data_IF_580367447072
#
_entry.id   IF_580367447072
#
_cell.length_a   1.000
_cell.length_b   1.000
_cell.length_c   1.000
_cell.angle_alpha   90.00
_cell.angle_beta   90.00
_cell.angle_gamma   90.00
#
_symmetry.space_group_name_H-M   'P 1'
#
loop_
_entity.id
_entity.type
_entity.pdbx_description
1 polymer ?
#
# COMPACT_ATOMS: atom_id res chain seq x y z
N UNK A 1 -10.98 15.51 -15.61
CA UNK A 1 -9.78 15.41 -14.95
C UNK A 1 -8.72 16.22 -15.51
N UNK A 2 -8.51 17.43 -13.87
CA UNK A 2 -7.59 18.33 -13.97
C UNK A 2 -6.53 18.20 -13.55
N UNK A 3 -5.30 18.78 -13.92
CA UNK A 3 -4.13 18.54 -13.28
C UNK A 3 -3.38 19.52 -12.33
N UNK A 4 -3.08 19.24 -11.30
CA UNK A 4 -2.39 20.46 -10.37
C UNK A 4 -1.21 20.36 -9.79
N UNK A 5 -0.61 20.91 -9.80
CA UNK A 5 1.25 20.80 -9.44
C UNK A 5 1.52 21.62 -8.08
N UNK A 6 0.89 22.96 -7.59
CA UNK A 6 1.21 23.68 -6.35
C UNK A 6 -0.14 23.44 -5.49
N UNK A 7 0.51 23.35 -4.14
CA UNK A 7 -0.90 23.27 -2.81
C UNK A 7 -1.97 24.60 -3.24
N UNK A 8 -1.77 25.35 -3.67
CA UNK A 8 -2.71 26.92 -3.78
C UNK A 8 -3.55 26.09 -5.14
N UNK A 9 -3.40 25.88 -5.84
CA UNK A 9 -3.64 24.83 -7.08
C UNK A 9 -4.93 23.96 -6.48
N UNK A 10 -4.41 22.69 -5.56
CA UNK A 10 -4.94 22.00 -5.05
C UNK A 10 -6.14 22.69 -4.16
N UNK A 11 -5.83 23.61 -2.91
CA UNK A 11 -6.68 24.60 -2.23
C UNK A 11 -7.37 24.97 -3.77
N UNK A 12 -7.67 25.58 -4.53
CA UNK A 12 -8.76 26.13 -5.17
C UNK A 12 -9.40 25.06 -5.75
N UNK A 13 -9.17 24.32 -6.16
CA UNK A 13 -10.03 22.89 -6.50
C UNK A 13 -10.54 21.90 -6.19
N UNK A 14 -10.42 21.77 -4.30
CA UNK A 14 -10.93 21.22 -2.93
C UNK A 14 -11.98 22.26 -2.92
N UNK A 15 -11.35 23.34 -2.52
CA UNK A 15 -12.78 24.64 -2.30
C UNK A 15 -13.80 23.85 -3.05
N UNK A 16 -13.47 24.39 -4.82
CA UNK A 16 -14.28 24.50 -5.77
C UNK A 16 -15.55 23.01 -5.44
N UNK A 17 -14.75 21.46 -5.14
CA UNK A 17 -15.65 20.54 -5.14
C UNK A 17 -16.28 21.13 -3.65
N UNK A 18 -16.06 21.29 -2.32
CA UNK A 18 -16.71 21.56 -1.25
C UNK A 18 -17.81 22.20 -1.35
N UNK A 19 -17.64 23.18 -2.19
CA UNK A 19 -18.53 24.83 -2.62
C UNK A 19 -19.72 24.13 -3.07
N UNK A 20 -19.59 22.82 -3.72
CA UNK A 20 -20.55 22.12 -4.65
C UNK A 20 -21.22 20.79 -3.84
N UNK A 21 -20.73 20.63 -2.53
CA UNK A 21 -21.16 19.80 -1.26
C UNK A 21 -20.39 18.32 -2.40
N UNK A 22 -19.45 17.94 -3.10
CA UNK A 22 -19.20 16.89 -3.10
C UNK A 22 -18.43 16.07 -2.64
N UNK A 23 -18.49 14.73 -2.81
CA UNK A 23 -17.93 13.68 -1.54
C UNK A 23 -16.84 13.66 -2.35
N UNK A 24 -15.49 13.68 -1.63
CA UNK A 24 -14.20 13.56 -2.13
C UNK A 24 -13.30 12.12 -1.54
N UNK A 25 -12.80 11.34 -2.80
CA UNK A 25 -12.25 10.62 -2.33
C UNK A 25 -10.66 10.97 -2.50
N UNK A 26 -9.86 10.48 -1.89
CA UNK A 26 -8.54 10.22 -2.41
C UNK A 26 -7.83 8.96 -2.69
N UNK A 27 -6.98 8.67 -3.41
CA UNK A 27 -6.24 7.45 -3.81
C UNK A 27 -4.58 8.00 -3.59
N UNK A 28 -3.61 8.26 -2.67
CA UNK A 28 -2.55 7.75 -2.72
C UNK A 28 -1.49 6.78 -3.19
N UNK A 29 -0.31 7.64 -4.04
CA UNK A 29 0.03 7.11 -5.01
C UNK A 29 1.89 7.70 -5.06
N UNK A 30 2.49 6.90 -5.07
CA UNK A 30 3.80 7.21 -5.90
C UNK A 30 4.54 7.54 -7.82
N UNK A 31 3.26 6.96 -7.81
CA UNK A 31 3.28 6.94 -9.91
C UNK A 31 3.42 5.38 -9.89
N UNK A 32 4.01 5.09 -11.51
CA UNK A 32 4.09 4.04 -11.82
C UNK A 32 2.53 3.24 -11.88
N UNK A 33 2.21 3.75 -12.20
CA UNK A 33 0.32 3.51 -12.11
C UNK A 33 0.17 1.77 -13.20
N UNK A 34 -0.29 0.99 -12.32
CA UNK A 34 -0.91 -0.43 -12.70
C UNK A 34 -1.95 -0.79 -12.94
N UNK A 35 -2.37 -1.27 -13.17
CA UNK A 35 -3.87 -2.05 -13.09
C UNK A 35 -4.34 -2.39 -11.45
N UNK A 36 -3.50 -2.32 -10.65
CA UNK A 36 -3.55 -2.18 -8.99
C UNK A 36 -4.34 -1.05 -8.22
N UNK A 37 -3.68 -0.06 -8.99
CA UNK A 37 -3.86 1.11 -8.57
C UNK A 37 -4.91 1.70 -9.44
N UNK A 38 -5.32 1.36 -10.51
CA UNK A 38 -6.28 1.58 -11.28
C UNK A 38 -7.74 1.44 -10.61
N UNK A 39 -7.77 -0.28 -10.18
CA UNK A 39 -8.73 -1.07 -9.27
C UNK A 39 -8.71 0.23 -8.19
N UNK A 40 -8.18 0.61 -7.75
CA UNK A 40 -8.64 1.53 -6.20
C UNK A 40 -9.17 2.72 -6.81
N UNK A 41 -8.80 3.07 -8.29
CA UNK A 41 -9.54 4.66 -8.63
C UNK A 41 -11.06 4.02 -8.86
N UNK A 42 -11.22 3.29 -9.71
CA UNK A 42 -12.51 2.53 -9.76
C UNK A 42 -13.47 2.39 -8.31
N UNK A 43 -12.82 1.93 -7.44
CA UNK A 43 -13.27 1.58 -6.26
C UNK A 43 -13.85 2.66 -5.66
N UNK A 44 -13.05 4.00 -5.18
CA UNK A 44 -13.21 5.31 -4.94
C UNK A 44 -14.51 5.52 -5.67
N UNK A 45 -14.72 5.64 -7.01
CA UNK A 45 -15.67 6.21 -7.96
C UNK A 45 -16.93 5.12 -7.19
N UNK A 46 -17.12 4.54 -6.55
CA UNK A 46 -17.95 3.63 -6.45
C UNK A 46 -18.71 4.25 -4.92
N UNK A 47 -17.87 5.06 -4.16
CA UNK A 47 -18.20 5.76 -3.26
C UNK A 47 -17.98 7.75 -3.15
N UNK A 48 -17.96 7.90 -4.17
CA UNK A 48 -17.45 9.54 -4.29
C UNK A 48 -17.71 9.73 -5.19
N UNK A 49 -18.28 11.22 -5.67
CA UNK A 49 -18.65 12.15 -6.99
C UNK A 49 -17.14 12.05 -7.05
N UNK A 50 -16.46 12.81 -6.26
CA UNK A 50 -15.13 13.49 -7.08
C UNK A 50 -13.89 13.03 -6.50
N UNK A 51 -12.48 11.74 -7.09
CA UNK A 51 -11.51 11.55 -7.17
C UNK A 51 -10.32 11.89 -7.49
N UNK A 52 -9.28 12.36 -6.30
CA UNK A 52 -8.50 13.09 -5.97
C UNK A 52 -7.63 11.57 -6.39
N UNK A 53 -6.49 11.82 -7.04
CA UNK A 53 -5.14 10.83 -7.36
C UNK A 53 -3.71 11.55 -6.75
N UNK A 54 -2.75 11.37 -6.11
CA UNK A 54 -1.90 11.91 -5.84
C UNK A 54 -0.44 11.14 -6.47
N UNK A 55 0.16 11.57 -6.94
CA UNK A 55 1.33 11.34 -7.61
C UNK A 55 2.73 11.66 -6.74
N UNK A 56 3.39 11.47 -5.41
CA UNK A 56 4.28 11.79 -4.98
C UNK A 56 5.19 10.89 -4.71
N UNK A 57 6.51 10.85 -4.69
CA UNK A 57 7.79 9.96 -4.50
C UNK A 57 8.20 10.33 -3.22
N UNK A 58 7.51 9.96 -1.86
CA UNK A 58 8.04 11.10 -0.70
C UNK A 58 9.16 10.40 -0.25
N UNK A 59 10.18 11.01 -0.22
CA UNK A 59 11.41 10.75 0.47
C UNK A 59 11.58 10.64 1.95
N UNK A 60 10.64 10.08 2.93
CA UNK A 60 10.80 10.18 4.04
C UNK A 60 10.26 8.62 4.50
N UNK A 61 9.82 7.68 3.38
CA UNK A 61 9.87 6.56 3.49
C UNK A 61 10.84 5.99 3.00
N UNK A 62 11.63 6.29 2.62
CA UNK A 62 12.81 5.49 1.55
C UNK A 62 13.96 5.36 2.75
N UNK A 63 14.77 4.02 2.99
CA UNK A 63 16.06 4.47 3.78
C UNK A 63 16.85 4.65 2.60
N UNK A 64 18.29 4.90 3.66
CA UNK A 64 19.71 4.96 2.78
C UNK A 64 19.87 4.48 1.33
N UNK A 65 19.44 3.16 1.63
CA UNK A 65 20.15 2.00 1.22
C UNK A 65 18.55 1.37 -0.19
N UNK A 66 17.91 2.46 0.16
CA UNK A 66 16.68 2.10 -1.05
C UNK A 66 16.68 2.20 -2.22
N UNK A 67 15.31 2.02 -3.23
CA UNK A 67 15.20 2.81 -4.32
C UNK A 67 14.48 3.92 -4.55
N UNK A 68 15.07 5.24 -3.82
CA UNK A 68 14.65 6.27 -3.78
C UNK A 68 14.94 6.80 -4.90
N UNK A 69 16.05 7.20 -5.62
CA UNK A 69 16.93 7.45 -6.71
C UNK A 69 16.21 6.91 -8.48
N UNK A 70 15.86 5.29 -7.98
CA UNK A 70 15.78 4.88 -9.07
C UNK A 70 14.13 4.26 -9.30
N UNK A 71 13.21 4.71 -8.67
CA UNK A 71 11.60 4.63 -8.35
C UNK A 71 11.61 5.06 -9.59
N UNK A 72 10.59 4.42 -10.44
CA UNK A 72 10.03 4.67 -11.77
C UNK A 72 8.99 5.73 -11.64
N UNK A 73 9.77 6.90 -12.25
CA UNK A 73 8.96 8.48 -12.47
C UNK A 73 8.50 7.92 -14.19
N UNK A 74 6.77 8.06 -14.18
CA UNK A 74 6.35 7.70 -15.68
C UNK A 74 5.26 8.66 -15.73
N UNK A 75 5.51 9.62 -15.33
CA UNK A 75 4.43 10.92 -15.36
C UNK A 75 3.33 10.92 -16.44
N UNK A 76 4.07 11.07 -18.00
CA UNK A 76 3.43 10.88 -19.38
C UNK A 76 2.25 9.83 -19.40
N UNK A 77 2.93 8.23 -19.48
CA UNK A 77 2.07 7.16 -19.02
C UNK A 77 0.93 7.08 -18.39
N UNK A 78 1.48 7.46 -16.78
CA UNK A 78 0.31 7.68 -15.85
C UNK A 78 -0.81 9.18 -15.68
N UNK A 79 -0.55 9.78 -16.65
CA UNK A 79 -1.53 10.68 -17.02
C UNK A 79 -2.70 10.10 -17.97
N UNK A 80 -1.65 9.28 -19.04
CA UNK A 80 -2.83 8.36 -20.22
C UNK A 80 -3.55 7.50 -19.54
N UNK A 81 -3.22 6.97 -18.53
CA UNK A 81 -4.30 5.76 -17.91
C UNK A 81 -5.06 6.60 -16.71
N UNK A 82 -4.75 7.88 -15.84
CA UNK A 82 -5.19 8.41 -15.68
C UNK A 82 -6.54 8.96 -16.29
N UNK A 83 -6.80 9.78 -17.00
CA UNK A 83 -7.77 9.79 -18.12
C UNK A 83 -8.97 8.94 -18.58
N UNK A 84 -8.64 8.07 -18.41
CA UNK A 84 -9.08 6.77 -19.06
C UNK A 84 -9.83 5.99 -17.50
N UNK A 85 -9.18 6.00 -16.06
CA UNK A 85 -9.91 5.84 -14.98
C UNK A 85 -10.77 6.30 -14.21
N UNK A 86 -11.23 7.12 -14.49
CA UNK A 86 -11.92 8.18 -13.82
C UNK A 86 -12.14 9.03 -12.78
N UNK A 87 -10.65 9.50 -12.83
CA UNK A 87 -9.97 10.32 -11.60
C UNK A 87 -10.32 11.86 -12.36
N UNK A 88 -10.76 12.48 -11.45
CA UNK A 88 -11.47 14.23 -11.55
C UNK A 88 -10.17 14.77 -11.51
N UNK A 89 -8.99 14.72 -10.24
CA UNK A 89 -7.80 15.90 -10.33
C UNK A 89 -6.85 15.34 -9.82
N UNK A 90 -5.70 15.53 -10.73
CA UNK A 90 -4.75 15.13 -9.92
C UNK A 90 -3.38 15.89 -9.61
N UNK A 91 -3.62 15.54 -8.59
CA UNK A 91 -2.36 16.15 -7.52
C UNK A 91 -0.95 15.55 -7.66
N UNK A 92 -0.13 16.25 -8.41
CA UNK A 92 1.61 15.87 -9.00
C UNK A 92 2.49 17.24 -8.24
N UNK A 93 2.67 17.14 -7.25
CA UNK A 93 3.49 18.57 -6.81
C UNK A 93 4.79 18.79 -7.58
N UNK A 94 4.98 20.16 -8.01
CA UNK A 94 6.40 20.22 -8.41
C UNK A 94 7.90 20.03 -7.46
N UNK A 95 7.46 20.04 -6.15
CA UNK A 95 8.52 19.75 -5.17
C UNK A 95 7.77 19.31 -3.59
N UNK A 96 8.95 19.16 -3.35
CA UNK A 96 8.27 18.30 -1.47
C UNK A 96 7.97 19.35 -0.75
N UNK A 97 8.24 20.91 -1.01
CA UNK A 97 7.28 22.21 -0.53
C UNK A 97 5.87 22.28 -0.34
N UNK A 98 5.24 21.39 -1.72
CA UNK A 98 3.74 21.44 -1.82
C UNK A 98 3.06 20.45 -1.00
N UNK A 99 4.08 19.86 -0.62
CA UNK A 99 3.62 18.58 0.39
C UNK A 99 3.90 18.63 1.95
N UNK A 100 5.19 19.36 2.29
CA UNK A 100 5.29 20.34 3.43
C UNK A 100 6.24 21.06 3.32
N UNK A 101 5.38 22.01 3.52
CA UNK A 101 5.75 23.67 3.22
C UNK A 101 7.01 24.03 4.60
N UNK A 102 6.87 23.21 5.60
CA UNK A 102 7.96 23.66 6.62
C UNK A 102 8.93 22.68 6.62
N UNK A 103 9.74 22.37 5.65
CA UNK A 103 10.82 20.95 5.06
C UNK A 103 11.36 20.75 6.34
N UNK A 104 11.83 22.40 7.00
CA UNK A 104 12.68 22.01 8.31
C UNK A 104 11.90 21.52 9.41
N UNK A 105 10.86 21.79 9.60
CA UNK A 105 9.94 21.22 10.98
C UNK A 105 8.98 20.28 10.53
N UNK A 106 9.20 19.29 9.96
CA UNK A 106 8.08 18.02 9.69
C UNK A 106 7.36 17.72 10.68
N UNK A 107 6.74 17.21 11.49
CA UNK A 107 5.85 16.96 12.10
C UNK A 107 5.77 15.34 11.92
N UNK A 108 6.71 14.51 12.15
CA UNK A 108 6.94 13.01 11.82
C UNK A 108 5.40 12.45 13.09
N UNK A 109 5.18 11.43 12.34
CA UNK A 109 3.85 11.02 12.89
C UNK A 109 4.47 9.58 12.84
N UNK A 110 4.49 9.13 14.53
CA UNK A 110 5.12 8.03 14.44
C UNK A 110 4.24 6.72 15.19
N UNK A 111 4.64 5.82 13.74
CA UNK A 111 3.99 4.62 13.55
C UNK A 111 4.12 3.68 14.96
N UNK A 112 4.60 3.74 15.96
CA UNK A 112 4.64 2.94 16.97
C UNK A 112 5.57 1.43 17.17
N UNK A 113 4.34 0.65 17.72
CA UNK A 113 5.37 -0.66 17.88
C UNK A 113 4.74 -1.66 16.67
N UNK A 114 3.92 -1.62 16.26
CA UNK A 114 3.04 -1.16 15.03
C UNK A 114 4.02 -1.35 13.66
N UNK A 115 4.94 -0.47 13.84
CA UNK A 115 5.33 -0.04 12.62
C UNK A 115 6.94 -0.34 12.84
N UNK A 116 7.31 -0.96 13.92
CA UNK A 116 8.69 -1.76 14.28
C UNK A 116 8.70 -3.10 13.80
N UNK A 117 7.47 -3.84 13.67
CA UNK A 117 7.69 -5.29 12.95
C UNK A 117 7.58 -5.46 11.60
N UNK A 118 7.18 -6.87 11.30
CA UNK A 118 7.09 -7.06 10.07
C UNK A 118 7.93 -6.14 9.01
N UNK A 119 7.87 -5.56 7.58
CA UNK A 119 8.41 -5.08 6.51
C UNK A 119 8.54 -3.81 7.88
N UNK A 120 8.79 -3.36 8.79
CA UNK A 120 9.36 -1.97 9.67
C UNK A 120 10.69 -2.50 10.38
N UNK A 121 10.36 -3.87 10.49
CA UNK A 121 11.55 -4.38 11.36
C UNK A 121 12.68 -4.32 10.05
N UNK A 122 12.30 -4.38 9.05
CA UNK A 122 13.74 -4.43 7.86
C UNK A 122 13.75 -3.04 7.42
N UNK A 123 13.60 -1.97 7.27
CA UNK A 123 12.78 -1.08 7.20
C UNK A 123 12.62 0.49 7.87
N UNK A 124 13.61 0.30 9.47
CA UNK A 124 13.44 1.68 10.05
C UNK A 124 12.92 2.82 9.82
N UNK A 125 12.06 3.38 10.13
CA UNK A 125 11.08 4.79 9.81
C UNK A 125 10.83 5.21 8.64
N UNK A 126 10.19 3.60 8.23
CA UNK A 126 9.60 3.39 7.00
C UNK A 126 8.30 4.36 7.28
N UNK A 127 7.70 3.53 8.39
CA UNK A 127 6.17 3.97 8.12
C UNK A 127 5.76 4.88 8.97
N UNK A 128 6.76 5.50 9.46
CA UNK A 128 6.57 7.01 10.42
C UNK A 128 6.41 8.30 9.09
N UNK A 129 7.53 8.05 8.26
CA UNK A 129 7.60 8.24 6.82
C UNK A 129 5.89 8.21 5.87
N UNK A 130 5.80 6.90 6.09
CA UNK A 130 4.19 6.78 5.42
C UNK A 130 3.24 7.51 6.31
N UNK A 131 3.06 7.44 7.18
CA UNK A 131 1.95 8.02 8.17
C UNK A 131 2.31 9.96 7.96
N UNK A 132 3.56 9.94 8.27
CA UNK A 132 3.96 11.70 7.93
C UNK A 132 3.07 11.88 6.43
N UNK A 133 3.45 11.73 5.44
CA UNK A 133 3.11 11.78 4.07
C UNK A 133 1.42 11.60 3.97
N UNK A 134 0.98 10.71 4.55
CA UNK A 134 -0.13 10.27 3.91
C UNK A 134 -1.50 11.29 5.35
N UNK A 135 -0.61 11.35 6.10
CA UNK A 135 -1.06 12.31 6.89
C UNK A 135 -1.72 13.85 6.20
N UNK A 136 -0.47 14.24 5.90
CA UNK A 136 -0.06 15.70 5.22
C UNK A 136 -0.89 15.84 3.76
N UNK A 137 -0.97 14.85 3.28
CA UNK A 137 -2.00 14.44 2.00
C UNK A 137 -3.66 14.86 2.28
N UNK A 138 -4.02 14.21 3.61
CA UNK A 138 -5.42 14.16 3.62
C UNK A 138 -5.73 15.47 4.53
N UNK A 139 -5.05 16.52 4.96
CA UNK A 139 -4.88 17.63 5.45
C UNK A 139 -5.07 18.34 4.43
N UNK A 140 -4.62 18.50 3.50
CA UNK A 140 -4.59 19.40 1.95
C UNK A 140 -5.98 19.33 1.40
N UNK A 141 -6.29 17.61 1.28
CA UNK A 141 -7.20 17.29 0.47
C UNK A 141 -8.17 16.98 0.89
N UNK A 142 -8.35 17.51 1.94
CA UNK A 142 -9.78 17.65 2.89
C UNK A 142 -10.78 15.94 2.78
N UNK A 143 -10.25 14.63 2.46
CA UNK A 143 -11.34 13.72 1.58
C UNK A 143 -12.30 13.38 2.59
N UNK A 144 -13.25 12.85 2.12
CA UNK A 144 -14.52 11.96 2.81
C UNK A 144 -13.95 10.70 3.40
N UNK A 145 -13.00 9.69 2.17
CA UNK A 145 -12.71 8.80 1.60
C UNK A 145 -11.53 8.61 1.40
N UNK A 146 -10.98 7.88 1.90
CA UNK A 146 -9.43 7.28 1.14
C UNK A 146 -9.42 5.97 1.09
N UNK A 147 -8.68 5.84 -0.09
CA UNK A 147 -8.67 4.11 -0.96
C UNK A 147 -7.60 3.46 -0.69
N UNK A 148 -7.24 2.70 -0.15
CA UNK A 148 -6.09 1.93 0.19
C UNK A 148 -5.67 0.35 -0.76
N UNK A 149 -4.45 -0.50 -1.12
CA UNK A 149 -4.73 -1.60 -1.86
C UNK A 149 -4.58 -2.21 -0.49
N UNK A 150 -5.31 -3.75 -0.48
CA UNK A 150 -4.91 -5.03 0.13
C UNK A 150 -3.18 -5.33 0.51
N UNK A 151 -2.71 -5.28 -0.36
CA UNK A 151 -1.48 -6.30 -0.88
C UNK A 151 -0.32 -5.60 0.26
N UNK A 152 -0.49 -3.94 0.43
CA UNK A 152 0.36 -3.72 1.86
C UNK A 152 0.12 -3.42 2.94
N UNK A 153 -0.71 -4.48 3.41
CA UNK A 153 -1.33 -4.79 4.92
C UNK A 153 -1.37 -4.12 5.84
N UNK A 154 0.39 -4.43 6.12
CA UNK A 154 1.02 -3.32 7.51
C UNK A 154 0.37 -2.19 7.64
N UNK A 155 0.70 -1.47 6.02
CA UNK A 155 0.69 -0.25 6.10
C UNK A 155 -1.10 0.48 6.09
N UNK A 156 -2.06 -0.59 5.41
CA UNK A 156 -3.23 0.00 5.47
C UNK A 156 -3.93 0.22 7.23
N UNK A 157 -3.36 -0.94 7.92
CA UNK A 157 -3.35 -1.38 9.54
C UNK A 157 -3.32 0.01 10.17
N UNK A 158 -1.68 0.34 9.65
CA UNK A 158 -1.23 1.96 10.36
C UNK A 158 -1.87 2.68 9.89
N UNK A 159 -2.31 3.28 8.79
CA UNK A 159 -3.03 3.96 8.08
C UNK A 159 -5.02 4.21 9.27
N UNK A 160 -5.42 3.42 8.96
CA UNK A 160 -6.71 3.26 9.86
C UNK A 160 -6.36 3.64 11.45
N UNK A 161 -5.41 2.93 11.52
CA UNK A 161 -5.42 3.39 13.25
C UNK A 161 -4.74 5.28 13.20
N UNK A 162 -4.12 5.46 12.30
CA UNK A 162 -3.98 7.17 12.33
C UNK A 162 -5.15 7.62 12.07
N UNK A 163 -5.80 7.82 11.35
CA UNK A 163 -7.10 7.97 10.36
C UNK A 163 -8.56 7.93 11.54
N UNK A 164 -8.32 6.72 12.43
CA UNK A 164 -9.29 6.67 13.86
C UNK A 164 -9.22 8.14 14.63
N UNK A 165 -7.84 8.26 14.57
CA UNK A 165 -7.24 9.28 15.76
C UNK A 165 -7.71 11.03 15.55
N UNK A 166 -6.91 11.12 14.00
CA UNK A 166 -6.80 12.44 13.58
C UNK A 166 -7.98 13.06 12.21
N UNK A 167 -8.49 11.94 11.53
CA UNK A 167 -9.57 12.11 10.88
C UNK A 167 -10.69 11.31 11.23
N UNK A 168 -11.57 11.63 12.41
CA UNK A 168 -12.52 10.62 13.16
C UNK A 168 -13.54 10.80 11.94
N UNK A 169 -13.64 11.63 11.08
CA UNK A 169 -14.88 11.82 9.67
C UNK A 169 -14.88 10.57 8.85
N UNK A 170 -12.94 10.64 8.45
CA UNK A 170 -12.65 9.89 6.87
C UNK A 170 -12.80 8.74 7.17
N UNK A 171 -13.43 8.24 5.98
CA UNK A 171 -13.54 6.38 5.68
C UNK A 171 -12.56 5.92 4.90
N UNK A 172 -12.05 4.82 5.80
CA UNK A 172 -10.79 4.48 4.97
C UNK A 172 -11.41 2.80 4.66
N UNK A 173 -11.24 2.66 3.35
CA UNK A 173 -11.42 1.57 2.11
C UNK A 173 -10.41 1.08 1.73
N UNK A 174 -10.54 -0.53 1.82
CA UNK A 174 -9.70 -0.89 1.14
C UNK A 174 -9.67 -1.98 0.22
N UNK A 175 -9.08 -1.75 -0.91
CA UNK A 175 -9.14 -2.37 -2.17
C UNK A 175 -9.15 -3.89 -2.50
N UNK A 176 -8.88 -5.53 -3.03
CA UNK A 176 -8.94 -6.00 -2.83
C UNK A 176 -7.33 -6.22 -3.63
N UNK A 177 -6.41 -6.93 -3.33
CA UNK A 177 -5.11 -7.60 -4.07
C UNK A 177 -5.65 -7.94 -5.93
N UNK A 178 -4.94 -7.04 -6.95
CA UNK A 178 -5.41 -7.39 -7.95
C UNK A 178 -3.57 -8.29 -8.31
N UNK A 179 -3.92 -8.83 -9.24
CA UNK A 179 -3.07 -10.18 -9.24
C UNK A 179 -2.24 -10.37 -11.45
N UNK A 180 -1.69 -10.42 -11.75
CA UNK A 180 -1.25 -10.78 -13.02
C UNK A 180 -2.22 -12.56 -13.06
N UNK A 181 -2.04 -12.91 -14.25
CA UNK A 181 -2.93 -14.19 -14.79
C UNK A 181 -1.94 -15.36 -14.48
N UNK A 182 -0.97 -14.96 -13.56
CA UNK A 182 0.12 -16.33 -13.27
C UNK A 182 -0.33 -16.09 -11.47
N UNK A 183 -1.30 -15.33 -10.99
CA UNK A 183 -1.25 -14.78 -9.59
C UNK A 183 -0.86 -14.25 -8.63
N UNK A 184 0.49 -13.59 -9.77
CA UNK A 184 1.76 -12.48 -9.02
C UNK A 184 0.75 -11.83 -8.78
N UNK A 185 0.79 -10.54 -7.64
CA UNK A 185 0.29 -9.65 -7.37
C UNK A 185 1.08 -8.48 -7.91
N UNK A 186 0.08 -7.72 -8.43
CA UNK A 186 0.85 -6.25 -9.10
C UNK A 186 1.44 -5.18 -8.24
N UNK A 187 2.36 -4.97 -8.51
CA UNK A 187 3.58 -3.73 -8.05
C UNK A 187 4.73 -3.05 -8.85
N UNK A 188 4.73 -1.71 -8.40
CA UNK A 188 5.56 -1.09 -9.46
C UNK A 188 7.10 -2.10 -9.55
N UNK A 189 7.58 -2.56 -8.79
CA UNK A 189 9.02 -3.03 -8.19
C UNK A 189 9.08 -4.60 -9.43
N UNK A 190 7.83 -4.92 -9.83
CA UNK A 190 7.48 -6.57 -10.83
C UNK A 190 8.44 -6.02 -12.04
N UNK A 191 8.78 -4.56 -12.13
CA UNK A 191 9.77 -4.26 -13.52
C UNK A 191 11.02 -4.40 -13.34
N UNK A 192 11.75 -4.68 -11.89
CA UNK A 192 12.51 -4.93 -11.60
C UNK A 192 12.98 -6.98 -12.26
N UNK A 193 11.98 -7.28 -12.23
CA UNK A 193 12.31 -8.81 -12.13
C UNK A 193 12.58 -9.30 -13.34
N UNK A 194 13.37 -9.83 -13.94
CA UNK A 194 13.83 -10.51 -14.86
C UNK A 194 13.07 -11.43 -15.78
N UNK A 195 13.23 -11.78 -16.55
CA UNK A 195 12.59 -13.36 -17.78
C UNK A 195 12.39 -14.37 -16.62
N UNK A 196 13.37 -14.95 -16.44
CA UNK A 196 13.36 -15.95 -15.32
C UNK A 196 12.82 -15.44 -13.79
N UNK A 197 13.21 -14.71 -13.09
CA UNK A 197 12.08 -14.07 -11.89
C UNK A 197 10.94 -14.19 -12.73
N UNK A 198 10.00 -13.57 -13.36
CA UNK A 198 9.19 -13.33 -13.76
C UNK A 198 8.41 -14.72 -13.62
N UNK A 199 9.15 -15.61 -14.40
CA UNK A 199 8.06 -17.18 -14.31
C UNK A 199 8.42 -17.82 -12.67
N UNK A 200 8.99 -17.23 -11.76
CA UNK A 200 9.44 -17.95 -10.72
C UNK A 200 8.41 -17.34 -9.62
N UNK A 201 8.00 -16.28 -9.76
CA UNK A 201 8.16 -15.03 -8.50
C UNK A 201 6.57 -15.31 -8.53
N UNK A 202 5.53 -15.71 -9.08
CA UNK A 202 4.32 -16.16 -9.28
C UNK A 202 3.84 -17.49 -8.34
N UNK A 203 5.23 -17.98 -7.80
CA UNK A 203 5.22 -19.40 -6.69
C UNK A 203 4.84 -18.59 -5.32
N UNK A 204 5.52 -17.43 -4.79
CA UNK A 204 4.97 -16.76 -3.83
C UNK A 204 3.84 -16.89 -3.10
N UNK A 205 2.71 -16.59 -4.41
CA UNK A 205 0.92 -16.75 -4.21
C UNK A 205 0.59 -17.91 -3.76
N UNK A 206 0.94 -18.84 -5.02
CA UNK A 206 0.77 -20.23 -4.71
C UNK A 206 1.29 -20.95 -3.37
N UNK A 207 2.12 -20.40 -2.66
CA UNK A 207 3.11 -20.85 -1.25
C UNK A 207 1.49 -20.56 -0.63
N UNK A 208 1.52 -19.85 -0.71
CA UNK A 208 0.26 -18.90 0.61
C UNK A 208 -1.03 -19.18 0.13
N UNK A 209 -1.77 -19.55 -1.00
CA UNK A 209 -2.65 -20.39 -1.20
C UNK A 209 -2.44 -21.53 -0.50
N UNK A 210 -1.14 -22.18 -0.97
CA UNK A 210 -1.32 -23.66 -0.49
C UNK A 210 -1.30 -23.61 1.21
N UNK A 211 -0.43 -22.86 1.85
CA UNK A 211 -0.68 -22.47 3.43
C UNK A 211 -2.14 -22.13 4.18
N UNK A 212 -2.71 -21.38 3.06
CA UNK A 212 -3.79 -21.34 3.27
C UNK A 212 -5.07 -22.75 3.01
N UNK A 213 -4.65 -23.58 2.56
CA UNK A 213 -5.71 -25.40 2.40
C UNK A 213 -5.30 -25.73 4.06
N UNK A 214 -3.71 -25.91 4.17
CA UNK A 214 -3.16 -26.43 4.60
C UNK A 214 -3.59 -25.82 6.29
N UNK A 215 -3.33 -24.69 6.58
CA UNK A 215 -4.27 -24.10 7.72
C UNK A 215 -5.80 -24.29 8.17
N UNK A 216 -6.44 -24.48 6.79
CA UNK A 216 -7.91 -24.68 6.94
C UNK A 216 -8.57 -26.22 7.38
N UNK A 217 -7.29 -27.00 7.15
CA UNK A 217 -7.98 -28.47 7.26
C UNK A 217 -6.65 -28.78 9.08
N UNK A 218 -5.87 -27.78 9.10
CA UNK A 218 -4.63 -28.69 10.50
C UNK A 218 -5.01 -27.95 11.49
N UNK A 219 -5.57 -26.57 11.29
CA UNK A 219 -5.47 -25.30 12.04
C UNK A 219 -4.32 -25.12 13.20
N UNK A 220 -2.88 -25.88 12.54
CA UNK A 220 -1.79 -25.61 13.20
C UNK A 220 -1.29 -24.42 12.43
N UNK A 221 -1.28 -23.21 13.45
CA UNK A 221 0.11 -22.10 13.03
C UNK A 221 1.38 -22.80 11.96
N UNK A 222 2.10 -23.32 13.67
CA UNK A 222 3.56 -24.04 13.14
C UNK A 222 3.83 -24.73 11.36
N UNK A 223 3.23 -25.37 11.58
CA UNK A 223 3.18 -27.18 10.31
C UNK A 223 2.33 -25.54 9.46
N UNK A 224 1.61 -25.28 9.31
CA UNK A 224 1.41 -24.47 8.22
C UNK A 224 2.47 -23.06 8.10
N UNK A 225 3.57 -22.54 8.85
CA UNK A 225 4.33 -21.56 8.72
C UNK A 225 5.50 -22.28 7.93
N UNK A 226 5.74 -23.72 8.23
CA UNK A 226 6.67 -24.46 7.97
C UNK A 226 6.96 -25.00 6.48
N UNK A 227 5.60 -25.49 6.43
CA UNK A 227 4.98 -25.74 5.12
C UNK A 227 5.47 -24.84 3.95
N UNK A 228 4.70 -23.53 3.95
CA UNK A 228 4.77 -22.67 3.16
C UNK A 228 6.44 -22.23 3.02
N UNK A 229 6.93 -22.07 4.08
CA UNK A 229 8.85 -21.75 4.47
C UNK A 229 9.47 -22.59 2.96
N UNK A 230 9.31 -24.15 3.53
CA UNK A 230 9.84 -25.16 2.64
C UNK A 230 8.92 -24.99 1.15
N UNK A 231 7.80 -24.99 1.07
CA UNK A 231 7.66 -24.96 -0.66
C UNK A 231 8.13 -23.39 -1.25
N UNK A 232 8.70 -22.44 -0.34
CA UNK A 232 9.27 -21.02 -0.30
C UNK A 232 10.61 -21.35 -1.14
N UNK A 233 11.14 -22.27 0.24
CA UNK A 233 12.83 -22.43 -0.06
C UNK A 233 12.96 -23.30 -1.37
N UNK A 234 12.24 -24.20 -1.91
CA UNK A 234 12.45 -25.08 -3.06
C UNK A 234 12.30 -24.15 -4.34
N UNK A 235 11.81 -23.28 -4.41
CA UNK A 235 11.85 -22.06 -5.21
C UNK A 235 12.89 -20.84 -5.38
N UNK A 236 13.83 -21.14 -4.34
CA UNK A 236 15.43 -20.35 -4.16
C UNK A 236 14.77 -19.12 -3.82
N UNK A 237 13.50 -18.47 -3.10
CA UNK A 237 13.09 -17.38 -2.35
C UNK A 237 13.97 -17.23 -0.93
N UNK A 238 14.46 -15.90 -1.05
CA UNK A 238 15.10 -15.60 0.41
C UNK A 238 13.96 -15.00 1.54
N UNK A 239 13.29 -15.56 2.32
CA UNK A 239 12.45 -15.48 2.93
C UNK A 239 12.71 -14.14 3.85
N UNK A 240 12.27 -13.09 3.95
CA UNK A 240 12.54 -12.02 4.57
C UNK A 240 11.50 -12.27 6.65
N UNK A 241 10.42 -12.31 5.94
CA UNK A 241 9.44 -12.91 7.30
C UNK A 241 8.61 -13.81 6.45
N UNK A 242 8.02 -14.75 7.11
CA UNK A 242 6.48 -15.38 7.51
C UNK A 242 5.68 -15.54 8.19
N UNK A 243 4.68 -14.95 8.37
CA UNK A 243 3.89 -14.98 9.54
C UNK A 243 2.71 -14.83 9.62
N UNK A 244 1.49 -15.69 10.64
CA UNK A 244 0.50 -15.77 10.81
C UNK A 244 0.12 -14.65 12.32
N UNK A 245 -1.03 -14.12 11.78
CA UNK A 245 -0.66 -13.18 12.47
C UNK A 245 -2.67 -12.29 12.76
N UNK A 246 -3.10 -12.26 13.50
CA UNK A 246 -4.54 -11.54 14.14
C UNK A 246 -4.71 -10.21 12.62
N UNK A 247 -5.86 -9.92 11.95
CA UNK A 247 -6.18 -8.90 11.06
C UNK A 247 -5.36 -7.43 12.09
N UNK A 248 -5.16 -7.05 12.65
CA UNK A 248 -4.75 -6.31 13.69
C UNK A 248 -3.43 -6.35 14.03
N UNK A 249 -2.81 -7.31 13.38
CA UNK A 249 -1.29 -7.74 13.17
C UNK A 249 -0.62 -7.50 14.62
N UNK A 250 -1.15 -8.38 15.83
CA UNK A 250 -0.86 -9.05 16.83
C UNK A 250 -0.61 -10.14 16.37
N UNK A 251 0.39 -10.69 18.11
CA UNK A 251 0.69 -11.93 17.93
C UNK A 251 -0.16 -12.97 18.26
N UNK A 252 -0.36 -13.91 17.92
CA UNK A 252 -1.30 -14.81 18.44
C UNK A 252 -0.92 -15.83 19.54
N UNK A 253 -1.33 -15.05 21.00
CA UNK A 253 -0.81 -16.09 22.29
C UNK A 253 -1.54 -17.87 22.31
N UNK A 254 -2.99 -16.86 21.74
CA UNK A 254 -4.02 -18.42 22.41
C UNK A 254 -4.50 -18.34 21.08
N UNK A 255 -4.58 -19.38 20.41
CA UNK A 255 -5.30 -19.55 19.05
C UNK A 255 -7.17 -19.84 19.60
N UNK A 256 -7.70 -19.24 18.87
CA UNK A 256 -9.43 -18.99 19.22
C UNK A 256 -9.64 -19.75 17.44
N UNK A 257 -10.37 -20.23 17.36
CA UNK A 257 -10.99 -20.68 15.97
C UNK A 257 -11.73 -19.47 15.01
N UNK A 258 -12.14 -18.67 16.27
CA UNK A 258 -13.30 -17.46 15.62
C UNK A 258 -12.18 -16.24 15.63
N UNK A 259 -10.77 -16.44 15.67
CA UNK A 259 -10.05 -15.60 15.46
C UNK A 259 -9.91 -15.38 13.97
N UNK A 260 -10.12 -13.81 13.54
CA UNK A 260 -9.71 -13.52 12.48
C UNK A 260 -8.36 -13.14 12.08
N UNK A 261 -7.47 -14.12 11.24
CA UNK A 261 -5.76 -13.88 11.12
C UNK A 261 -5.19 -13.92 9.50
N UNK A 262 -4.53 -13.78 9.14
CA UNK A 262 -4.02 -13.15 7.87
C UNK A 262 -2.65 -14.15 8.10
N UNK A 263 -2.55 -14.92 6.84
CA UNK A 263 -0.88 -15.28 6.59
C UNK A 263 -0.22 -14.13 5.40
N UNK A 264 1.30 -13.44 6.31
CA UNK A 264 2.00 -12.53 5.60
C UNK A 264 3.50 -12.91 5.28
N UNK A 265 3.50 -12.17 4.22
CA UNK A 265 5.26 -12.90 3.67
C UNK A 265 5.93 -11.69 3.49
N UNK A 266 6.69 -11.72 3.19
CA UNK A 266 7.98 -10.91 2.57
C UNK A 266 8.90 -12.11 2.16
N UNK A 267 9.37 -11.73 0.85
CA UNK A 267 10.45 -12.17 0.02
C UNK A 267 11.27 -11.46 -0.68
N UNK A 268 12.43 -12.16 -1.08
CA UNK A 268 13.26 -11.14 -2.29
C UNK A 268 13.80 -12.43 -3.40
N UNK A 269 13.80 -12.21 -4.37
CA UNK A 269 13.79 -12.86 -5.71
C UNK A 269 14.69 -11.85 -6.53
N UNK A 270 16.07 -12.33 -6.53
CA UNK A 270 17.07 -11.56 -6.95
C UNK A 270 17.16 -10.61 -6.08
N UNK A 271 17.19 -9.08 -6.66
CA UNK A 271 17.58 -8.29 -5.79
C UNK A 271 15.79 -7.55 -5.50
N UNK A 272 15.17 -8.23 -5.83
CA UNK A 272 13.67 -7.79 -6.01
C UNK A 272 12.74 -8.27 -4.93
N UNK A 273 12.55 -6.99 -3.72
CA UNK A 273 11.38 -7.24 -3.12
C UNK A 273 10.22 -7.52 -2.92
N UNK A 274 9.12 -8.50 -2.81
CA UNK A 274 8.20 -9.11 -3.20
C UNK A 274 7.27 -9.22 -1.87
N UNK A 275 6.14 -8.34 -1.65
CA UNK A 275 5.04 -8.90 -0.10
C UNK A 275 4.02 -9.01 -1.14
N UNK A 276 3.50 -9.89 -0.29
CA UNK A 276 1.48 -10.61 -0.35
C UNK A 276 1.24 -11.40 1.00
N UNK A 277 0.01 -10.97 0.62
CA UNK A 277 -1.03 -11.75 1.98
C UNK A 277 -1.95 -12.58 1.73
N UNK A 278 -2.60 -13.00 2.28
CA UNK A 278 -3.94 -14.49 2.41
C UNK A 278 -4.61 -13.86 4.07
N UNK A 279 -5.69 -13.65 3.83
CA UNK A 279 -6.54 -14.15 5.02
C UNK A 279 -7.21 -15.68 4.94
N UNK A 280 -6.68 -15.81 5.61
CA UNK A 280 -7.09 -17.50 6.22
C UNK A 280 -8.37 -17.37 7.04
N UNK A 281 -9.31 -16.63 7.87
CA UNK A 281 -10.70 -16.41 8.11
C UNK A 281 -11.26 -14.95 8.21
#
# INVERSE_FOLDING_TARGET
>A
MNFVQTKEKLDEEIDFFLKKNEIISIVPTMGNLHKGHLSLIKLAKNYSTKVVVTIFVNPLQFGENEDFKDYPRTIDKDLKKLKKSGCDLLFFPINDKEVFPEKNNINIINAGKLGKILCGQKRPGHFDGVLTVVNQLFTISRPNIAVFGEKDYQQQILIKKMSKNKFPKLKIITGPIVRDKNGLALSSRNNYLNKKEKLIAPYFYKSLKKGFEIFKDTKDINYTINSVRNLLFKKKFEIEYLEIRTRELDKIINFDLKSKMVLLGSIKLGTTKLIDNIDLY
#
